data_IF_229956514697
#
_entry.id   IF_229956514697
#
_cell.length_a   1.000
_cell.length_b   1.000
_cell.length_c   1.000
_cell.angle_alpha   90.00
_cell.angle_beta   90.00
_cell.angle_gamma   90.00
#
_symmetry.space_group_name_H-M   'P 1'
#
loop_
_entity.id
_entity.type
_entity.pdbx_description
1 polymer ?
#
# COMPACT_ATOMS: atom_id res chain seq x y z
N UNK A 1 -2.81 -12.59 20.93
CA UNK A 1 -1.45 -12.10 20.91
C UNK A 1 0.15 -12.73 20.48
N UNK A 2 0.19 -11.58 19.51
CA UNK A 2 1.83 -11.73 18.47
C UNK A 2 2.88 -12.55 19.42
N UNK A 3 3.49 -13.30 19.01
CA UNK A 3 4.73 -13.93 19.89
C UNK A 3 5.66 -12.92 19.34
N UNK A 4 7.33 -13.01 19.85
CA UNK A 4 8.06 -12.32 19.32
C UNK A 4 8.53 -12.56 18.14
N UNK A 5 8.61 -13.81 17.68
CA UNK A 5 8.87 -14.15 16.46
C UNK A 5 7.80 -13.89 15.36
N UNK A 6 6.63 -13.66 15.83
CA UNK A 6 5.53 -12.94 14.58
C UNK A 6 6.16 -11.52 14.01
N UNK A 7 6.39 -10.64 14.74
CA UNK A 7 6.57 -9.25 14.82
C UNK A 7 8.24 -8.88 14.41
N UNK A 8 8.85 -10.24 14.57
CA UNK A 8 10.50 -10.23 13.04
C UNK A 8 10.04 -10.34 11.94
N UNK A 9 9.04 -11.31 11.48
CA UNK A 9 8.30 -11.71 9.89
C UNK A 9 7.55 -10.74 9.55
N UNK A 10 6.79 -9.93 10.13
CA UNK A 10 5.61 -8.98 10.10
C UNK A 10 6.67 -7.88 9.52
N UNK A 11 7.97 -7.38 10.57
CA UNK A 11 8.62 -6.54 10.25
C UNK A 11 9.28 -6.68 8.69
N UNK A 12 10.07 -7.67 8.67
CA UNK A 12 10.74 -8.34 7.25
C UNK A 12 9.45 -7.99 6.07
N UNK A 13 8.50 -8.44 6.38
CA UNK A 13 7.20 -8.51 5.39
C UNK A 13 6.90 -6.96 5.10
N UNK A 14 6.76 -6.49 5.89
CA UNK A 14 6.59 -4.84 6.14
C UNK A 14 7.41 -3.99 5.29
N UNK A 15 9.19 -4.17 5.28
CA UNK A 15 10.13 -3.53 4.55
C UNK A 15 9.86 -3.86 2.90
N UNK A 16 9.60 -5.29 2.42
CA UNK A 16 9.46 -5.66 1.17
C UNK A 16 8.64 -5.30 0.83
N UNK A 17 7.28 -4.96 1.40
CA UNK A 17 6.35 -4.87 1.21
C UNK A 17 6.37 -3.58 0.25
N UNK A 18 6.57 -2.81 1.32
CA UNK A 18 7.09 -1.02 1.13
C UNK A 18 8.07 -0.92 -0.58
N UNK A 19 8.78 -1.68 -0.12
CA UNK A 19 9.70 -1.67 -1.11
C UNK A 19 9.09 -1.75 -2.89
N UNK A 20 7.86 -2.92 -3.15
CA UNK A 20 7.53 -2.65 -3.88
C UNK A 20 6.27 -2.05 -3.74
N UNK A 21 5.86 -1.45 -3.17
CA UNK A 21 4.89 -0.61 -3.47
C UNK A 21 5.52 1.26 -3.92
N UNK A 22 6.60 1.49 -3.26
CA UNK A 22 7.51 2.12 -4.16
C UNK A 22 8.37 2.16 -5.35
N UNK A 23 8.01 1.11 -6.06
CA UNK A 23 8.92 0.45 -7.25
C UNK A 23 7.21 0.72 -8.24
N UNK A 24 5.90 0.44 -7.45
CA UNK A 24 4.99 0.32 -8.27
C UNK A 24 4.81 1.80 -8.46
N UNK A 25 4.14 2.39 -7.36
CA UNK A 25 4.19 4.24 -7.67
C UNK A 25 5.00 4.93 -8.83
N UNK A 26 6.31 4.44 -8.36
CA UNK A 26 7.71 5.36 -8.78
C UNK A 26 7.09 4.85 -10.59
N UNK A 27 6.48 3.63 -11.20
CA UNK A 27 6.17 3.11 -12.25
C UNK A 27 4.86 3.82 -12.96
N UNK A 28 4.30 4.08 -11.65
CA UNK A 28 2.87 5.33 -12.25
C UNK A 28 3.47 6.54 -12.52
N UNK A 29 3.58 6.76 -11.46
CA UNK A 29 4.29 8.62 -11.37
C UNK A 29 5.11 8.76 -12.91
N UNK A 30 6.32 7.78 -13.53
CA UNK A 30 6.67 7.68 -14.57
C UNK A 30 5.55 7.34 -15.57
N UNK A 31 4.48 6.72 -15.76
CA UNK A 31 3.66 6.71 -16.52
C UNK A 31 2.32 7.85 -16.72
N UNK A 32 2.13 8.53 -15.81
CA UNK A 32 0.93 9.35 -15.54
C UNK A 32 1.36 10.67 -16.33
N UNK A 33 0.68 10.78 -17.94
CA UNK A 33 0.53 11.81 -18.44
C UNK A 33 -0.12 13.08 -17.70
N UNK A 34 -0.46 14.19 -17.48
CA UNK A 34 -1.17 14.86 -16.51
C UNK A 34 -2.56 14.79 -16.49
N UNK A 35 -3.50 13.94 -17.27
CA UNK A 35 -4.98 13.83 -16.79
C UNK A 35 -5.28 12.79 -16.15
N UNK A 36 -4.53 12.08 -15.45
CA UNK A 36 -4.91 10.68 -14.32
C UNK A 36 -4.89 10.93 -13.16
N UNK A 37 -5.69 11.93 -12.53
CA UNK A 37 -5.36 12.45 -10.99
C UNK A 37 -6.74 12.70 -11.01
N UNK A 38 -7.68 12.16 -10.02
CA UNK A 38 -8.79 12.04 -9.67
C UNK A 38 -9.03 13.03 -8.81
N UNK A 39 -9.94 13.51 -8.36
CA UNK A 39 -10.42 14.37 -7.07
C UNK A 39 -11.02 13.80 -6.22
N UNK A 40 -10.92 13.63 -4.79
CA UNK A 40 -11.89 13.20 -3.84
C UNK A 40 -12.60 14.28 -3.69
N UNK A 41 -14.27 14.10 -2.58
CA UNK A 41 -14.74 14.74 -2.22
C UNK A 41 -14.81 16.32 -1.51
N UNK A 42 -13.45 16.03 -1.03
CA UNK A 42 -13.02 17.04 0.10
C UNK A 42 -12.06 18.15 -0.82
N UNK A 43 -11.67 17.58 -2.34
CA UNK A 43 -11.01 18.39 -3.43
C UNK A 43 -9.12 17.95 -3.38
N UNK A 44 -8.81 17.02 -1.97
CA UNK A 44 -7.73 16.53 -1.88
C UNK A 44 -7.12 15.50 -3.45
N UNK A 45 -5.78 15.64 -4.03
CA UNK A 45 -5.83 14.76 -5.10
C UNK A 45 -5.89 13.46 -4.66
N UNK A 46 -6.09 12.36 -5.27
CA UNK A 46 -6.31 10.95 -5.05
C UNK A 46 -5.71 10.40 -6.37
N UNK A 47 -4.65 9.63 -7.17
CA UNK A 47 -4.20 8.82 -8.05
C UNK A 47 -4.23 7.59 -8.06
N UNK A 48 -4.46 7.07 -9.21
CA UNK A 48 -4.01 5.22 -9.20
C UNK A 48 -3.02 4.66 -8.61
N UNK A 49 -1.86 5.53 -8.50
CA UNK A 49 -0.93 5.28 -7.50
C UNK A 49 -1.34 4.68 -5.80
N UNK A 50 -2.04 5.64 -5.42
CA UNK A 50 -2.62 5.74 -3.92
C UNK A 50 -3.72 4.20 -3.27
N UNK A 51 -4.57 4.24 -4.64
CA UNK A 51 -5.63 3.06 -4.77
C UNK A 51 -4.40 1.34 -4.41
N UNK A 52 -3.65 1.61 -5.54
CA UNK A 52 -2.78 0.01 -5.92
C UNK A 52 -1.54 0.02 -4.88
N UNK A 53 -1.08 1.23 -4.24
CA UNK A 53 -0.05 0.92 -3.49
C UNK A 53 -0.88 0.51 -1.98
N UNK A 54 -2.11 1.15 -1.60
CA UNK A 54 -3.02 0.66 -0.60
C UNK A 54 -3.69 -1.29 -0.52
N UNK A 55 -3.64 -1.69 -2.20
CA UNK A 55 -4.37 -2.99 -2.20
C UNK A 55 -3.27 -3.46 -2.62
N UNK A 56 -2.35 -3.33 -2.73
CA UNK A 56 -0.96 -4.27 -2.97
C UNK A 56 -0.41 -4.37 -1.03
N UNK A 57 -0.45 -3.38 -0.53
CA UNK A 57 0.02 -3.31 0.63
C UNK A 57 -1.03 -4.58 1.38
N UNK A 58 -2.23 -4.06 1.34
CA UNK A 58 -3.50 -4.79 1.99
C UNK A 58 -3.40 -5.99 1.63
N UNK A 59 -3.27 -6.26 0.48
CA UNK A 59 -3.74 -7.84 0.02
C UNK A 59 -1.99 -8.77 0.92
N UNK A 60 -1.22 -8.27 0.20
CA UNK A 60 0.04 -8.94 1.20
C UNK A 60 0.41 -9.21 2.64
N UNK A 61 -0.07 -7.85 3.10
CA UNK A 61 -0.38 -8.46 5.05
C UNK A 61 -1.55 -9.46 4.78
N UNK A 62 -3.10 -9.29 4.13
CA UNK A 62 -3.74 -10.07 4.51
C UNK A 62 -3.45 -11.53 4.20
N UNK A 63 -2.61 -11.87 2.90
CA UNK A 63 -2.39 -12.98 2.94
C UNK A 63 -1.03 -13.62 4.24
N UNK A 64 -0.51 -12.70 4.55
CA UNK A 64 0.63 -13.34 5.54
C UNK A 64 -0.13 -13.19 6.87
N UNK A 65 -0.93 -12.18 7.39
CA UNK A 65 -1.69 -12.09 8.47
C UNK A 65 -2.98 -11.69 8.82
N UNK A 66 -3.72 -12.99 8.65
CA UNK A 66 -5.61 -12.32 7.97
C UNK A 66 -6.05 -11.64 9.41
N UNK A 67 -5.26 -12.37 10.71
CA UNK A 67 -6.04 -11.61 12.07
C UNK A 67 -5.76 -10.40 12.22
N UNK A 68 -5.05 -10.00 11.32
CA UNK A 68 -4.55 -8.40 11.51
C UNK A 68 -5.59 -7.24 10.85
N UNK A 69 -6.03 -6.64 11.27
CA UNK A 69 -7.41 -5.64 11.25
C UNK A 69 -6.18 -4.42 10.05
N UNK A 70 -6.23 -3.78 8.47
CA UNK A 70 -5.30 -3.00 7.91
C UNK A 70 -6.26 -1.70 8.20
N UNK A 71 -6.32 -0.64 8.48
CA UNK A 71 -6.88 0.24 8.45
C UNK A 71 -5.87 1.04 7.65
N UNK A 72 -6.46 1.31 6.44
CA UNK A 72 -6.42 2.38 4.73
C UNK A 72 -6.77 3.92 4.79
N UNK A 73 -6.05 5.01 4.06
CA UNK A 73 -7.05 6.30 3.95
C UNK A 73 -7.62 5.94 3.04
N UNK A 74 -7.30 5.43 1.49
CA UNK A 74 -8.52 5.02 0.75
C UNK A 74 -9.17 3.63 0.71
#
# INVERSE_FOLDING_TARGET
MAHSHDLSLLRRLVVEVVEKACHLTSKIQKKILHEEVLKKEDFSPVTIADFASQALVGHILYQAFPDIPMVGEE
#
